data_IF_416472177576
#
_entry.id   IF_416472177576
#
_cell.length_a   1.000
_cell.length_b   1.000
_cell.length_c   1.000
_cell.angle_alpha   90.00
_cell.angle_beta   90.00
_cell.angle_gamma   90.00
#
_symmetry.space_group_name_H-M   'P 1'
#
loop_
_entity.id
_entity.type
_entity.pdbx_description
1 polymer ?
#
# COMPACT_ATOMS: atom_id res chain seq x y z
N UNK A 1 31.22 21.91 -35.48
CA UNK A 1 31.16 20.61 -36.61
C UNK A 1 32.32 19.64 -35.98
N UNK A 2 31.20 19.17 -35.45
CA UNK A 2 29.69 18.80 -34.39
C UNK A 2 30.27 18.08 -33.46
N UNK A 3 29.88 18.08 -31.95
CA UNK A 3 29.70 16.66 -31.05
C UNK A 3 29.01 16.23 -31.07
N UNK A 4 28.89 14.60 -31.26
CA UNK A 4 27.16 13.77 -31.25
C UNK A 4 27.78 13.09 -29.92
N UNK A 5 27.42 13.89 -28.96
CA UNK A 5 26.76 13.31 -27.50
C UNK A 5 25.33 12.29 -28.14
N UNK A 6 25.49 10.72 -28.31
CA UNK A 6 24.72 10.12 -27.85
C UNK A 6 23.43 10.78 -26.73
N UNK A 7 22.78 11.32 -26.60
CA UNK A 7 21.47 11.01 -25.65
C UNK A 7 20.85 10.02 -25.12
N UNK A 8 20.37 9.38 -24.06
CA UNK A 8 19.34 8.65 -23.38
C UNK A 8 18.09 8.98 -23.91
N UNK A 9 17.21 8.12 -24.73
CA UNK A 9 15.66 8.00 -24.62
C UNK A 9 15.08 7.71 -23.28
N UNK A 10 14.81 9.80 -22.85
CA UNK A 10 13.71 9.99 -21.60
C UNK A 10 12.48 9.59 -22.40
N UNK A 11 11.59 8.91 -21.96
CA UNK A 11 9.76 8.74 -21.90
C UNK A 11 9.72 8.55 -20.41
N UNK A 12 9.24 9.92 -19.19
CA UNK A 12 8.14 10.09 -18.80
C UNK A 12 7.21 10.58 -19.42
N UNK A 13 5.55 9.99 -18.95
CA UNK A 13 5.00 10.56 -17.79
C UNK A 13 4.01 8.87 -17.07
N UNK A 14 3.56 9.52 -16.07
CA UNK A 14 2.41 9.24 -15.34
C UNK A 14 1.91 8.25 -14.23
N UNK A 15 1.90 9.09 -12.92
CA UNK A 15 0.72 8.80 -12.34
C UNK A 15 1.53 7.27 -11.17
N UNK A 16 1.74 6.79 -9.99
CA UNK A 16 1.60 6.10 -8.84
C UNK A 16 1.52 6.84 -7.53
N UNK A 17 0.30 7.68 -7.71
CA UNK A 17 -0.34 8.61 -6.34
C UNK A 17 -1.56 7.47 -6.40
N UNK A 18 -1.31 6.15 -5.55
CA UNK A 18 -2.35 5.47 -4.63
C UNK A 18 -1.52 4.74 -3.52
N UNK A 19 -0.68 5.13 -2.94
CA UNK A 19 0.05 4.14 -1.74
C UNK A 19 0.67 4.89 -0.61
N UNK A 20 -0.33 6.08 -0.21
CA UNK A 20 0.34 7.17 0.95
C UNK A 20 -0.83 6.92 2.37
N UNK A 21 -1.32 6.16 2.61
CA UNK A 21 -2.59 6.36 3.50
C UNK A 21 -2.80 5.21 4.45
N UNK A 22 -1.42 4.95 4.78
CA UNK A 22 -1.46 4.69 6.53
C UNK A 22 0.02 5.22 7.25
N UNK A 23 -0.42 5.61 8.66
CA UNK A 23 0.35 5.98 10.09
C UNK A 23 0.70 7.37 10.13
N UNK A 24 -0.51 8.21 10.84
CA UNK A 24 -0.63 9.46 11.10
C UNK A 24 -0.87 8.85 12.55
N UNK A 25 -0.44 9.23 13.89
CA UNK A 25 -0.35 9.19 14.80
C UNK A 25 0.56 8.81 16.10
N UNK A 26 1.16 9.27 16.78
CA UNK A 26 2.00 9.89 18.38
C UNK A 26 2.49 10.75 18.46
N UNK A 27 1.82 12.02 18.86
CA UNK A 27 2.28 12.97 19.92
C UNK A 27 2.25 12.63 21.21
N UNK A 28 3.09 12.03 21.66
CA UNK A 28 3.24 12.54 23.51
C UNK A 28 2.31 11.73 24.56
N UNK A 29 2.18 10.92 25.09
CA UNK A 29 1.76 10.79 26.56
C UNK A 29 1.44 9.78 26.41
N UNK A 30 1.88 8.61 27.65
CA UNK A 30 0.62 7.62 28.01
C UNK A 30 0.49 6.09 27.17
N UNK A 31 1.06 5.40 27.96
CA UNK A 31 0.43 3.92 27.16
C UNK A 31 1.40 3.53 25.93
N UNK A 32 1.85 2.58 25.71
CA UNK A 32 2.00 1.57 24.24
C UNK A 32 0.76 1.62 23.48
N UNK A 33 0.40 2.75 23.05
CA UNK A 33 -1.01 3.04 21.80
C UNK A 33 -0.16 2.06 20.78
N UNK A 34 -0.62 0.80 20.49
CA UNK A 34 0.12 -0.03 19.47
C UNK A 34 -0.91 0.51 18.19
N UNK A 35 0.23 1.58 16.91
CA UNK A 35 0.29 1.69 15.89
C UNK A 35 -0.63 0.69 15.08
N UNK A 36 -1.67 1.23 14.51
CA UNK A 36 -2.84 0.26 13.83
C UNK A 36 -1.75 -0.77 13.24
N UNK A 37 -1.76 -1.85 13.21
CA UNK A 37 -0.61 -2.97 12.65
C UNK A 37 -1.55 -3.03 11.45
N UNK A 38 -0.82 -2.89 10.49
CA UNK A 38 -1.54 -3.57 9.09
C UNK A 38 -1.81 -4.34 8.66
N UNK A 39 -3.04 -4.82 8.14
CA UNK A 39 -3.54 -5.79 8.23
C UNK A 39 -2.35 -6.50 7.25
N UNK A 40 -2.35 -8.07 7.88
CA UNK A 40 -1.31 -8.73 7.33
C UNK A 40 -1.86 -9.43 5.56
N UNK A 41 -3.22 -9.50 5.39
CA UNK A 41 -4.10 -9.93 4.30
C UNK A 41 -3.62 -8.61 3.38
N UNK A 42 -3.83 -7.69 3.67
CA UNK A 42 -3.26 -6.29 2.54
C UNK A 42 -2.29 -6.27 2.36
N UNK A 43 -1.44 -6.33 3.76
CA UNK A 43 0.05 -5.74 3.65
C UNK A 43 1.26 -7.23 2.49
N UNK A 44 0.15 -8.66 2.90
CA UNK A 44 0.90 -9.83 1.71
C UNK A 44 0.49 -9.48 0.19
N UNK A 45 -1.10 -9.05 -0.08
CA UNK A 45 -1.48 -8.45 -1.19
C UNK A 45 -1.10 -7.73 -1.85
N UNK A 46 -0.41 -6.65 -1.24
CA UNK A 46 0.41 -5.85 -1.97
C UNK A 46 1.63 -6.31 -1.82
N UNK A 47 2.43 -6.79 -1.64
CA UNK A 47 3.36 -8.13 -1.51
C UNK A 47 3.89 -7.95 -3.24
N UNK A 48 2.88 -9.48 -3.37
CA UNK A 48 2.53 -10.06 -4.50
C UNK A 48 2.30 -8.87 -5.74
N UNK A 49 1.14 -7.99 -5.54
CA UNK A 49 1.35 -7.18 -6.49
C UNK A 49 2.45 -6.19 -6.92
N UNK A 50 3.01 -5.80 -5.78
CA UNK A 50 4.34 -4.93 -5.95
C UNK A 50 5.42 -6.15 -7.09
N UNK A 51 5.77 -7.03 -6.36
CA UNK A 51 6.79 -8.37 -7.06
C UNK A 51 6.07 -8.49 -8.25
N UNK A 52 5.06 -8.70 -8.98
CA UNK A 52 4.53 -8.81 -10.33
C UNK A 52 4.17 -7.62 -11.33
N UNK A 53 4.17 -6.50 -10.82
CA UNK A 53 4.63 -5.20 -11.22
C UNK A 53 6.07 -5.10 -11.26
N UNK A 54 7.16 -5.80 -10.74
CA UNK A 54 8.64 -5.25 -10.99
C UNK A 54 8.81 -6.28 -12.58
N UNK A 55 9.83 -5.78 -13.13
CA UNK A 55 10.04 -6.99 -14.50
C UNK A 55 11.34 -7.99 -13.80
N UNK A 56 12.11 -7.40 -12.51
CA UNK A 56 13.30 -8.35 -12.43
C UNK A 56 12.52 -9.17 -11.16
N UNK A 57 12.21 -9.00 -10.51
CA UNK A 57 11.19 -9.97 -9.01
C UNK A 57 10.03 -10.49 -9.10
N UNK A 58 9.78 -11.02 -10.67
CA UNK A 58 8.26 -11.46 -10.54
C UNK A 58 8.03 -12.69 -9.92
N UNK A 59 7.34 -13.46 -9.78
CA UNK A 59 6.82 -14.66 -8.85
C UNK A 59 6.86 -15.69 -9.71
N UNK A 60 7.89 -16.72 -9.74
CA UNK A 60 8.13 -18.08 -11.05
C UNK A 60 6.41 -18.17 -10.97
N UNK A 61 6.03 -19.44 -11.91
CA UNK A 61 4.93 -20.36 -11.93
C UNK A 61 5.05 -20.97 -11.02
N UNK A 62 5.86 -22.14 -10.26
CA UNK A 62 5.96 -22.41 -8.64
C UNK A 62 5.51 -21.84 -7.94
N UNK A 63 6.35 -20.88 -7.63
CA UNK A 63 5.75 -19.43 -6.60
C UNK A 63 4.38 -19.67 -6.82
N UNK A 64 3.94 -19.05 -7.83
CA UNK A 64 2.32 -18.56 -7.98
C UNK A 64 1.80 -19.86 -7.48
N UNK A 65 1.83 -21.05 -8.13
CA UNK A 65 1.17 -22.49 -8.16
C UNK A 65 1.07 -22.69 -6.06
N UNK A 66 2.11 -22.28 -5.19
CA UNK A 66 2.29 -22.55 -3.68
C UNK A 66 1.15 -21.48 -3.53
N UNK A 67 1.59 -20.30 -3.99
CA UNK A 67 1.05 -18.99 -3.03
C UNK A 67 -0.72 -18.82 -3.34
N UNK A 68 -1.14 -19.33 -4.15
CA UNK A 68 -2.30 -18.93 -5.04
C UNK A 68 -3.43 -19.62 -3.72
N UNK A 69 -2.96 -21.43 -3.47
CA UNK A 69 -4.31 -21.55 -2.63
C UNK A 69 -3.91 -20.93 -1.27
N UNK A 70 -2.87 -20.38 -0.90
CA UNK A 70 -3.01 -19.48 0.30
C UNK A 70 -3.49 -18.71 0.22
N UNK A 71 -3.10 -17.67 -0.55
CA UNK A 71 -4.04 -16.27 -0.84
C UNK A 71 -5.73 -16.63 -0.78
N UNK A 72 -5.98 -17.42 -1.46
CA UNK A 72 -7.43 -18.25 -1.44
C UNK A 72 -7.78 -18.50 -0.09
N UNK A 73 -7.26 -18.96 0.85
CA UNK A 73 -7.82 -19.25 2.09
C UNK A 73 -7.50 -18.42 3.54
N UNK A 74 -6.90 -17.04 3.21
CA UNK A 74 -6.39 -15.60 3.47
C UNK A 74 -7.37 -15.08 3.45
N UNK A 75 -8.25 -14.97 2.03
CA UNK A 75 -9.15 -14.27 1.27
C UNK A 75 -10.84 -14.50 2.30
N UNK A 76 -10.79 -16.17 2.26
CA UNK A 76 -11.73 -16.42 3.28
C UNK A 76 -11.93 -16.57 4.93
N UNK A 77 -10.44 -16.26 5.24
CA UNK A 77 -10.24 -15.86 6.46
C UNK A 77 -11.03 -14.36 7.19
N UNK A 78 -11.74 -14.59 8.24
CA UNK A 78 -12.36 -13.45 9.01
C UNK A 78 -11.32 -12.07 9.47
N UNK A 79 -11.65 -11.24 9.09
CA UNK A 79 -10.32 -9.80 9.52
C UNK A 79 -10.62 -10.17 10.95
N UNK A 80 -11.34 -10.05 11.46
CA UNK A 80 -11.24 -10.43 13.21
C UNK A 80 -10.07 -11.30 13.59
N UNK A 81 -9.82 -12.65 12.78
CA UNK A 81 -8.74 -13.57 12.92
C UNK A 81 -7.40 -13.32 12.81
N UNK A 82 -6.85 -12.15 13.32
CA UNK A 82 -5.75 -11.53 13.06
C UNK A 82 -4.48 -12.71 13.25
N UNK A 83 -4.37 -13.71 14.35
CA UNK A 83 -3.39 -14.58 13.67
C UNK A 83 -3.17 -15.52 13.00
N UNK A 84 -4.41 -16.08 12.40
CA UNK A 84 -4.61 -17.16 11.41
C UNK A 84 -4.17 -16.23 10.23
N UNK A 85 -4.62 -15.47 9.60
CA UNK A 85 -4.31 -13.80 8.76
C UNK A 85 -2.99 -13.97 9.25
N UNK A 86 -2.12 -13.66 10.13
CA UNK A 86 -0.60 -13.52 9.91
C UNK A 86 -0.19 -14.62 9.61
N UNK A 87 -0.45 -15.78 10.24
CA UNK A 87 0.65 -16.88 10.21
C UNK A 87 0.32 -17.08 8.55
N UNK A 88 -0.54 -17.26 7.81
CA UNK A 88 -0.82 -17.13 6.07
C UNK A 88 -0.22 -16.14 5.53
N UNK A 89 -0.12 -14.94 5.90
CA UNK A 89 0.85 -14.42 5.47
C UNK A 89 2.48 -14.67 5.66
N UNK A 90 2.67 -14.99 6.89
CA UNK A 90 4.29 -15.30 6.75
C UNK A 90 4.58 -16.05 6.31
N UNK A 91 3.37 -17.43 6.32
CA UNK A 91 3.52 -18.81 5.18
C UNK A 91 3.99 -18.28 3.45
N UNK A 92 3.41 -17.24 3.43
CA UNK A 92 3.44 -16.76 1.71
C UNK A 92 4.68 -15.95 1.96
N UNK A 93 4.77 -15.26 2.86
CA UNK A 93 6.37 -14.47 2.65
C UNK A 93 7.31 -15.66 2.72
N UNK A 94 7.29 -16.48 2.97
CA UNK A 94 8.40 -18.13 3.02
C UNK A 94 8.66 -18.23 1.54
N UNK A 95 7.76 -17.89 1.30
CA UNK A 95 7.88 -18.65 -0.50
C UNK A 95 8.64 -17.66 -1.23
N UNK A 96 8.88 -16.63 -0.97
CA UNK A 96 9.71 -15.74 -1.57
C UNK A 96 10.89 -15.67 -1.25
N UNK A 97 11.79 -15.34 -2.50
CA UNK A 97 13.51 -15.45 -2.32
C UNK A 97 14.02 -14.27 -0.96
N UNK A 98 14.91 -14.41 -0.59
CA UNK A 98 15.77 -13.38 -0.07
C UNK A 98 16.14 -11.67 -0.86
N UNK A 99 15.87 -12.17 -2.18
CA UNK A 99 16.09 -10.82 -3.22
C UNK A 99 14.86 -9.97 -3.52
N UNK A 100 13.77 -11.06 -3.51
CA UNK A 100 12.12 -10.52 -3.57
C UNK A 100 12.01 -9.98 -2.15
N UNK A 101 12.34 -10.54 -0.95
CA UNK A 101 11.91 -9.97 0.24
C UNK A 101 12.81 -8.45 0.12
N UNK A 102 13.74 -8.78 0.02
CA UNK A 102 14.64 -7.22 0.34
C UNK A 102 14.39 -6.48 -0.93
N UNK A 103 13.79 -6.84 -1.71
CA UNK A 103 13.08 -5.28 -3.23
C UNK A 103 12.06 -5.20 -2.25
N UNK A 104 10.81 -5.88 -2.20
CA UNK A 104 9.93 -5.23 -0.75
C UNK A 104 10.38 -4.44 0.26
N UNK A 105 11.05 -4.58 0.57
CA UNK A 105 11.54 -4.03 2.16
C UNK A 105 12.34 -2.27 1.97
N UNK A 106 13.25 -2.44 0.49
CA UNK A 106 13.40 -1.00 -0.04
C UNK A 106 12.24 -0.39 -0.59
N UNK A 107 11.12 -0.81 -1.29
CA UNK A 107 9.72 -0.20 -1.61
C UNK A 107 8.96 0.15 -0.38
N UNK A 108 9.30 -0.58 0.38
CA UNK A 108 8.42 -0.25 2.05
C UNK A 108 9.36 1.27 2.92
N UNK A 109 11.03 0.91 2.13
CA UNK A 109 11.04 2.27 3.22
C UNK A 109 11.21 3.43 2.52
N UNK A 110 11.22 3.35 1.01
CA UNK A 110 11.16 4.23 0.22
C UNK A 110 9.65 4.97 0.45
N UNK A 111 8.59 3.80 0.40
CA UNK A 111 7.38 4.51 0.62
C UNK A 111 7.06 5.20 1.77
N UNK A 112 7.89 4.95 3.13
CA UNK A 112 7.54 5.06 4.45
C UNK A 112 8.47 6.83 4.17
N UNK A 113 9.44 6.99 3.63
CA UNK A 113 10.53 8.00 3.26
C UNK A 113 9.57 9.09 2.58
N UNK A 114 8.89 8.79 1.17
CA UNK A 114 7.93 9.39 0.59
C UNK A 114 7.07 10.18 1.99
N UNK A 115 5.99 9.48 2.43
CA UNK A 115 5.22 9.79 3.26
C UNK A 115 5.29 10.58 4.42
N UNK A 116 6.70 10.63 5.39
CA UNK A 116 7.48 11.31 5.96
C UNK A 116 7.46 12.79 5.53
N UNK A 117 8.31 12.99 4.66
CA UNK A 117 8.56 14.00 3.33
C UNK A 117 7.14 14.70 3.35
N UNK A 118 5.80 14.31 3.25
CA UNK A 118 4.39 14.96 2.92
C UNK A 118 4.41 15.47 4.39
N UNK A 119 4.26 14.89 5.56
CA UNK A 119 3.82 15.48 6.53
C UNK A 119 5.31 16.33 6.99
N UNK A 120 5.79 16.16 6.61
CA UNK A 120 7.22 17.51 6.89
C UNK A 120 7.27 18.78 6.28
N UNK A 121 6.79 18.86 4.49
CA UNK A 121 6.33 19.70 4.46
C UNK A 121 5.28 20.50 4.28
N UNK A 122 4.33 20.39 5.33
CA UNK A 122 3.27 20.91 5.53
C UNK A 122 3.73 21.97 6.86
N UNK A 123 3.31 23.67 6.43
CA UNK A 123 4.11 24.13 7.55
C UNK A 123 3.35 24.07 8.72
N UNK A 124 3.72 24.36 10.24
CA UNK A 124 2.72 24.12 11.19
C UNK A 124 1.88 25.60 11.64
N UNK A 125 0.16 25.52 11.40
CA UNK A 125 -0.25 26.51 11.44
C UNK A 125 -0.61 27.75 10.52
N UNK A 126 -0.43 27.39 9.22
CA UNK A 126 -1.05 28.57 8.34
C UNK A 126 -2.51 28.21 7.20
N UNK A 127 -3.37 28.26 8.04
CA UNK A 127 -4.68 28.38 6.91
C UNK A 127 -4.52 28.74 5.76
N UNK A 128 -4.82 27.94 4.67
CA UNK A 128 -4.74 28.13 3.38
C UNK A 128 -5.35 30.00 3.17
N UNK A 129 -4.29 30.56 2.24
CA UNK A 129 -4.45 32.18 1.89
C UNK A 129 -5.68 32.12 0.94
N UNK A 130 -6.37 32.79 1.66
CA UNK A 130 -7.92 33.47 1.13
C UNK A 130 -8.13 32.54 -0.68
N UNK A 131 -8.60 31.84 -1.00
CA UNK A 131 -9.02 31.59 -2.63
C UNK A 131 -10.74 32.91 -2.27
N UNK A 132 -10.62 33.28 -3.87
CA UNK A 132 -11.65 34.35 -3.65
C UNK A 132 -13.05 34.53 -3.28
N UNK A 133 -13.40 35.56 -3.35
CA UNK A 133 -14.89 35.52 -2.49
C UNK A 133 -15.97 34.97 -3.57
N UNK A 134 -16.02 33.60 -3.74
CA UNK A 134 -17.28 33.43 -4.53
C UNK A 134 -18.01 31.71 -4.17
N UNK A 135 -18.97 32.14 -3.81
CA UNK A 135 -20.03 31.26 -3.49
C UNK A 135 -19.95 29.66 -3.68
N UNK A 136 -20.00 28.96 -3.16
CA UNK A 136 -19.74 27.34 -3.65
C UNK A 136 -21.36 27.29 -2.34
N UNK A 137 -21.55 25.94 -3.00
CA UNK A 137 -22.97 25.66 -1.93
C UNK A 137 -22.51 25.02 -0.86
N UNK A 138 -23.45 25.01 0.29
CA UNK A 138 -23.57 24.26 1.55
C UNK A 138 -23.05 22.65 1.35
N UNK A 139 -22.13 22.07 1.56
CA UNK A 139 -22.22 20.55 0.92
C UNK A 139 -21.30 20.06 0.86
N UNK A 140 -20.35 20.16 -0.19
CA UNK A 140 -19.67 19.37 -0.72
C UNK A 140 -17.86 19.58 -0.04
N UNK A 141 -17.62 18.45 1.38
CA UNK A 141 -17.14 18.48 1.86
C UNK A 141 -16.59 17.26 1.08
N UNK A 142 -15.91 17.03 0.14
CA UNK A 142 -14.84 15.88 0.35
C UNK A 142 -14.47 15.23 1.26
N UNK A 143 -13.64 13.96 1.44
CA UNK A 143 -13.69 13.39 2.85
C UNK A 143 -12.24 13.98 3.54
N UNK A 144 -12.74 14.83 4.17
CA UNK A 144 -11.69 15.31 5.31
C UNK A 144 -10.85 14.67 6.00
N UNK A 145 -10.00 14.10 6.04
CA UNK A 145 -8.76 13.16 6.68
C UNK A 145 -8.36 14.11 7.83
N UNK A 146 -8.68 14.87 8.16
CA UNK A 146 -8.39 15.60 10.06
C UNK A 146 -8.12 15.00 10.61
N UNK A 147 -7.42 15.28 11.85
CA UNK A 147 -6.88 14.70 12.83
C UNK A 147 -8.14 14.30 13.46
N UNK A 148 -9.04 13.40 13.60
CA UNK A 148 -10.56 13.54 14.28
C UNK A 148 -11.41 12.47 13.38
N UNK A 149 -11.10 12.31 12.18
CA UNK A 149 -12.19 11.70 11.26
C UNK A 149 -12.24 10.08 11.80
N UNK A 150 -13.46 9.37 11.76
CA UNK A 150 -13.99 8.35 12.29
C UNK A 150 -13.38 7.27 12.12
N UNK A 151 -13.11 6.45 13.07
CA UNK A 151 -12.41 5.35 12.75
C UNK A 151 -12.91 4.52 11.02
N UNK A 152 -12.21 4.02 10.67
CA UNK A 152 -12.35 3.19 9.01
C UNK A 152 -13.44 1.87 9.74
N UNK A 153 -14.56 2.18 9.46
CA UNK A 153 -15.76 1.54 9.13
C UNK A 153 -15.08 -0.40 9.01
N UNK A 154 -15.47 -1.48 10.34
CA UNK A 154 -14.57 -2.73 10.16
C UNK A 154 -15.35 -3.34 8.85
N UNK A 155 -16.32 -2.93 8.31
CA UNK A 155 -17.17 -3.21 7.14
C UNK A 155 -16.18 -2.63 5.92
N UNK A 156 -16.44 -1.61 5.61
CA UNK A 156 -15.08 -1.15 4.59
C UNK A 156 -13.72 -1.96 4.48
N UNK A 157 -13.10 -2.16 6.01
CA UNK A 157 -12.17 -2.81 5.77
C UNK A 157 -11.64 -3.79 5.45
N UNK A 158 -12.84 -4.77 5.24
CA UNK A 158 -13.33 -6.23 5.37
C UNK A 158 -13.17 -6.07 3.35
N UNK A 159 -14.20 -5.00 3.27
CA UNK A 159 -14.11 -5.02 1.73
C UNK A 159 -13.12 -4.65 0.97
N UNK A 160 -12.21 -3.87 1.59
CA UNK A 160 -10.96 -3.71 1.29
C UNK A 160 -9.93 -4.52 1.22
N UNK A 161 -9.64 -5.30 2.30
CA UNK A 161 -8.80 -6.52 2.82
C UNK A 161 -9.58 -7.41 1.39
N UNK A 162 -10.45 -7.94 1.07
CA UNK A 162 -10.96 -8.65 0.20
C UNK A 162 -10.49 -8.22 -1.36
N UNK A 163 -11.14 -7.21 -1.93
CA UNK A 163 -10.39 -6.83 -2.90
C UNK A 163 -8.82 -6.10 -2.95
N UNK A 164 -8.52 -6.56 -2.28
CA UNK A 164 -7.23 -6.65 -2.16
C UNK A 164 -6.18 -7.87 -3.37
N UNK A 165 -6.91 -9.23 -1.77
CA UNK A 165 -6.61 -10.48 -2.05
C UNK A 165 -7.23 -10.85 -3.41
N UNK A 166 -8.80 -10.20 -3.67
CA UNK A 166 -8.93 -11.14 -5.11
C UNK A 166 -8.58 -10.40 -5.90
N UNK A 167 -7.39 -9.09 -6.55
CA UNK A 167 -7.07 -8.64 -6.65
C UNK A 167 -5.32 -9.49 -7.43
N UNK A 168 -4.96 -9.98 -6.21
CA UNK A 168 -3.38 -10.66 -5.86
C UNK A 168 -4.21 -12.09 -6.46
N UNK A 169 -4.95 -12.91 -6.71
CA UNK A 169 -5.56 -13.76 -6.78
C UNK A 169 -5.57 -13.90 -8.88
N UNK A 170 -6.30 -12.71 -8.62
CA UNK A 170 -6.79 -12.99 -10.75
C UNK A 170 -5.29 -12.56 -11.41
N UNK A 171 -4.02 -11.62 -10.47
CA UNK A 171 -2.88 -11.52 -11.13
C UNK A 171 -2.00 -12.94 -11.42
N UNK A 172 -2.08 -13.78 -10.32
CA UNK A 172 -1.55 -15.04 -10.21
C UNK A 172 -2.35 -16.06 -11.35
N UNK A 173 -3.49 -16.43 -11.04
CA UNK A 173 -4.42 -17.30 -11.73
C UNK A 173 -3.89 -18.00 -13.24
N UNK A 174 -3.42 -16.73 -13.85
CA UNK A 174 -2.77 -16.83 -15.63
C UNK A 174 -1.74 -17.66 -15.22
N UNK A 175 -1.00 -17.32 -14.68
CA UNK A 175 0.51 -18.01 -14.23
C UNK A 175 0.37 -19.31 -14.41
N UNK A 176 -0.65 -19.77 -13.38
CA UNK A 176 -0.89 -21.24 -13.03
C UNK A 176 -1.62 -22.32 -13.98
N UNK A 177 -2.57 -21.70 -14.96
CA UNK A 177 -3.27 -22.82 -16.32
C UNK A 177 -2.02 -22.85 -17.25
#
# INVERSE_FOLDING_TARGET
MDSMTARLPTWIPAIAAMAALVLTGCSRGGTAQQAPRADSGVAIAAAVIALERSAQYQLTADQARQILPLLKVLRDTPVEDREGSRALAEQIRGLFTDEQRGALERLRTEAQERARQRRSGGPPGAAPPGGPPGFGPPGAGGPGFGPGGPTPDPARRAEFRRGALDRAIQILEPKVR
#
